data_IF_773472385176
#
_entry.id   IF_773472385176
#
_cell.length_a   1.000
_cell.length_b   1.000
_cell.length_c   1.000
_cell.angle_alpha   90.00
_cell.angle_beta   90.00
_cell.angle_gamma   90.00
#
_symmetry.space_group_name_H-M   'P 1'
#
loop_
_entity.id
_entity.type
_entity.pdbx_description
1 polymer ?
#
# COMPACT_ATOMS: atom_id res chain seq x y z
N UNK A 1 2.34 1.37 -21.00
CA UNK A 1 3.82 1.40 -20.39
C UNK A 1 3.42 1.83 -18.84
N UNK A 2 2.66 2.93 -18.99
CA UNK A 2 1.99 4.10 -17.74
C UNK A 2 1.91 2.96 -16.45
N UNK A 3 0.69 2.09 -17.28
CA UNK A 3 0.21 1.06 -16.28
C UNK A 3 1.38 0.01 -15.22
N UNK A 4 2.24 -0.19 -16.10
CA UNK A 4 3.30 -1.39 -15.85
C UNK A 4 3.73 -0.66 -15.11
N UNK A 5 4.67 1.00 -15.02
CA UNK A 5 5.35 1.44 -14.24
C UNK A 5 4.69 1.86 -12.60
N UNK A 6 3.20 1.60 -12.73
CA UNK A 6 2.47 2.10 -11.59
C UNK A 6 2.17 0.71 -11.06
N UNK A 7 2.33 -0.21 -11.42
CA UNK A 7 1.74 -1.47 -10.86
C UNK A 7 3.01 -1.67 -10.03
N UNK A 8 4.32 -1.84 -10.93
CA UNK A 8 5.46 -1.83 -10.13
C UNK A 8 6.48 -1.34 -9.07
N UNK A 9 5.60 0.31 -9.29
CA UNK A 9 5.96 0.90 -7.96
C UNK A 9 5.26 0.75 -6.91
N UNK A 10 3.42 0.46 -6.76
CA UNK A 10 2.95 -0.46 -5.82
C UNK A 10 3.32 -1.62 -5.23
N UNK A 11 3.64 -2.70 -6.16
CA UNK A 11 4.83 -3.65 -5.77
C UNK A 11 5.69 -3.52 -4.80
N UNK A 12 7.18 -2.32 -5.07
CA UNK A 12 7.59 -1.88 -4.47
C UNK A 12 7.34 -1.68 -3.20
N UNK A 13 6.16 -0.50 -3.42
CA UNK A 13 5.93 -0.04 -1.82
C UNK A 13 5.44 -1.10 -0.49
N UNK A 14 4.69 -1.64 -1.60
CA UNK A 14 4.01 -2.91 -0.60
C UNK A 14 5.06 -4.16 -0.60
N UNK A 15 6.17 -4.26 -1.08
CA UNK A 15 7.19 -5.14 -0.14
C UNK A 15 7.92 -4.58 1.20
N UNK A 16 8.46 -2.82 0.56
CA UNK A 16 8.85 -1.83 1.43
C UNK A 16 8.23 -2.18 2.79
N UNK A 17 6.92 -1.91 2.92
CA UNK A 17 6.04 -2.16 4.08
C UNK A 17 6.11 -3.47 4.37
N UNK A 18 5.72 -4.54 3.90
CA UNK A 18 5.96 -6.07 4.41
C UNK A 18 7.64 -5.79 5.19
N UNK A 19 8.94 -5.74 4.60
CA UNK A 19 9.97 -5.34 5.03
C UNK A 19 10.30 -4.52 6.44
N UNK A 20 9.27 -3.51 6.51
CA UNK A 20 9.43 -2.81 7.71
C UNK A 20 9.04 -3.60 8.74
N UNK A 21 7.50 -3.92 8.69
CA UNK A 21 6.72 -4.58 9.76
C UNK A 21 7.44 -5.69 10.05
N UNK A 22 8.37 -6.67 9.18
CA UNK A 22 9.33 -8.19 9.38
C UNK A 22 10.10 -7.60 10.72
N UNK A 23 11.18 -6.05 10.11
CA UNK A 23 11.86 -6.16 10.95
C UNK A 23 11.64 -5.49 12.69
N UNK A 24 10.21 -5.83 12.70
CA UNK A 24 9.72 -5.13 14.27
C UNK A 24 8.79 -6.72 14.56
N UNK A 25 9.34 -7.53 13.93
CA UNK A 25 8.66 -8.98 14.58
C UNK A 25 6.91 -9.14 14.23
N UNK A 26 6.44 -8.14 13.06
CA UNK A 26 5.21 -8.11 12.91
C UNK A 26 5.18 -9.22 11.73
N UNK A 27 4.36 -9.97 11.57
CA UNK A 27 3.74 -10.80 10.29
C UNK A 27 2.39 -10.60 10.00
N UNK A 28 2.59 -10.34 8.20
CA UNK A 28 1.02 -10.15 7.97
C UNK A 28 0.67 -10.84 7.09
N UNK A 29 -0.31 -11.63 6.61
CA UNK A 29 -0.58 -12.63 5.71
C UNK A 29 -1.04 -11.59 4.45
N UNK A 30 -0.45 -13.43 3.55
CA UNK A 30 -0.38 -12.64 2.23
C UNK A 30 -1.75 -11.90 1.73
N UNK A 31 -1.29 -10.98 0.51
CA UNK A 31 -1.95 -10.04 -0.20
C UNK A 31 -1.95 -8.91 0.28
N UNK A 32 -2.49 -7.94 -0.28
CA UNK A 32 -2.78 -6.69 -0.41
C UNK A 32 -3.84 -5.87 0.31
N UNK A 33 -4.87 -6.74 0.44
CA UNK A 33 -6.02 -6.45 1.66
C UNK A 33 -5.45 -6.84 2.88
N UNK A 34 -4.92 -7.74 3.20
CA UNK A 34 -4.15 -8.35 4.54
C UNK A 34 -3.40 -7.27 4.96
N UNK A 35 -2.64 -7.05 4.24
CA UNK A 35 -1.80 -5.71 4.93
C UNK A 35 -2.25 -4.49 4.83
N UNK A 36 -3.17 -4.20 3.92
CA UNK A 36 -4.15 -2.59 4.12
C UNK A 36 -4.60 -3.03 5.78
N UNK A 37 -5.09 -3.54 6.44
CA UNK A 37 -5.70 -4.17 7.43
C UNK A 37 -4.92 -3.78 8.39
N UNK A 38 -3.57 -4.53 8.70
CA UNK A 38 -2.91 -4.91 9.58
C UNK A 38 -1.99 -3.32 9.66
N UNK A 39 -1.93 -2.64 8.08
CA UNK A 39 -1.42 -0.95 8.77
C UNK A 39 -2.43 -0.13 9.78
N UNK A 40 -4.23 -0.73 8.60
CA UNK A 40 -4.96 0.30 10.02
C UNK A 40 -4.64 -0.17 11.66
N UNK A 41 -4.82 -1.20 12.03
CA UNK A 41 -5.02 -1.70 13.06
C UNK A 41 -3.32 -1.33 13.65
N UNK A 42 -2.38 -1.12 13.44
CA UNK A 42 -0.73 -0.72 14.08
C UNK A 42 -1.15 0.75 14.05
N UNK A 43 -1.27 1.51 13.25
CA UNK A 43 -1.58 3.25 13.04
C UNK A 43 -2.55 3.29 14.12
N UNK A 44 -3.51 2.36 14.56
CA UNK A 44 -4.85 2.80 15.28
C UNK A 44 -4.50 2.61 16.58
N UNK A 45 -3.84 1.38 17.00
CA UNK A 45 -3.40 0.77 17.85
C UNK A 45 -2.41 1.55 18.78
N UNK A 46 -2.33 2.56 19.64
CA UNK A 46 -1.82 3.56 21.03
C UNK A 46 -0.56 2.39 21.47
N UNK A 47 -0.89 1.17 21.77
CA UNK A 47 -0.17 -0.05 22.08
C UNK A 47 0.53 -0.42 21.72
N UNK A 48 0.74 -0.50 20.02
CA UNK A 48 2.05 -0.83 19.04
C UNK A 48 3.06 -0.77 19.41
N UNK A 49 3.64 0.18 20.17
CA UNK A 49 4.87 -0.05 20.32
C UNK A 49 5.77 0.78 19.11
N UNK A 50 5.04 1.48 18.50
CA UNK A 50 5.35 2.25 17.55
C UNK A 50 5.63 3.71 17.62
N UNK A 51 6.99 4.11 17.10
CA UNK A 51 7.37 5.18 17.66
C UNK A 51 6.52 6.65 16.87
N UNK A 52 6.34 7.54 17.37
CA UNK A 52 5.39 8.65 16.20
C UNK A 52 5.79 8.92 14.73
N UNK A 53 7.22 8.85 14.68
CA UNK A 53 7.87 9.30 13.56
C UNK A 53 7.94 7.68 12.67
N UNK A 54 7.97 6.44 12.82
CA UNK A 54 7.43 5.34 12.23
C UNK A 54 5.61 4.85 11.85
N UNK A 55 4.87 6.02 13.10
CA UNK A 55 3.52 6.07 12.71
C UNK A 55 3.34 6.62 11.21
N UNK A 56 3.97 8.00 11.75
CA UNK A 56 4.20 9.18 10.46
C UNK A 56 4.59 8.40 9.02
N UNK A 57 5.58 7.73 8.77
CA UNK A 57 6.35 6.60 8.02
C UNK A 57 5.43 5.86 7.25
N UNK A 58 4.37 4.94 8.37
CA UNK A 58 3.99 4.17 7.75
C UNK A 58 1.98 4.73 7.31
N UNK A 59 1.55 5.82 7.81
CA UNK A 59 1.02 6.29 7.13
C UNK A 59 1.10 7.20 6.06
N UNK A 60 2.17 7.96 6.28
CA UNK A 60 2.57 8.28 4.71
C UNK A 60 3.02 7.25 3.34
N UNK A 61 3.14 6.13 3.74
CA UNK A 61 3.66 5.06 2.65
C UNK A 61 2.00 4.64 2.06
N UNK A 62 0.83 4.52 3.15
CA UNK A 62 -0.63 4.52 3.01
C UNK A 62 -1.16 5.17 2.35
N UNK A 63 -0.84 5.78 2.33
CA UNK A 63 -1.18 6.98 1.23
C UNK A 63 -0.64 7.19 -0.21
N UNK A 64 0.45 7.18 -0.25
CA UNK A 64 1.59 7.00 -1.53
C UNK A 64 0.44 5.63 -2.47
N UNK A 65 0.38 4.89 -1.75
CA UNK A 65 -0.38 3.47 -2.19
C UNK A 65 -1.56 3.06 -2.40
N UNK A 66 -2.85 4.57 -1.87
CA UNK A 66 -3.67 4.77 -1.62
C UNK A 66 -3.81 5.44 -3.23
N UNK A 67 -2.83 6.39 -3.86
CA UNK A 67 -2.85 7.03 -4.46
C UNK A 67 -2.54 6.51 -6.12
N UNK A 68 -1.76 5.03 -6.01
CA UNK A 68 -1.13 4.64 -6.74
C UNK A 68 -2.46 3.14 -7.19
N UNK A 69 -3.33 2.53 -6.47
CA UNK A 69 -4.05 1.91 -6.80
C UNK A 69 -5.47 3.18 -7.28
N UNK A 70 -5.50 4.24 -6.89
CA UNK A 70 -6.36 5.07 -7.51
C UNK A 70 -6.10 5.17 -9.13
N UNK A 71 -4.65 5.65 -8.98
CA UNK A 71 -4.34 5.99 -10.58
C UNK A 71 -4.31 4.44 -11.94
N UNK A 72 -3.72 3.61 -11.01
CA UNK A 72 -4.04 2.29 -11.46
C UNK A 72 -5.39 1.99 -11.66
N UNK A 73 -6.37 2.49 -11.15
CA UNK A 73 -7.99 2.23 -11.50
C UNK A 73 -9.09 3.02 -12.26
N UNK A 74 -8.04 4.19 -12.61
CA UNK A 74 -8.51 5.20 -13.52
C UNK A 74 -7.68 5.11 -14.35
N UNK A 75 -6.62 4.74 -14.93
CA UNK A 75 -6.06 4.01 -15.76
C UNK A 75 -6.98 2.98 -16.49
N UNK A 76 -7.50 2.39 -15.55
CA UNK A 76 -8.10 0.45 -16.12
C UNK A 76 -9.69 0.64 -16.48
N UNK A 77 -10.39 2.10 -15.92
CA UNK A 77 -11.35 2.20 -16.48
C UNK A 77 -11.16 2.98 -17.78
N UNK A 78 -10.41 3.78 -18.35
CA UNK A 78 -9.95 4.72 -19.21
C UNK A 78 -9.97 3.67 -20.43
N UNK A 79 -9.17 2.46 -20.49
CA UNK A 79 -8.88 1.05 -21.63
C UNK A 79 -10.49 0.03 -21.45
N UNK A 80 -10.86 0.41 -20.81
CA UNK A 80 -12.08 -0.04 -20.78
C UNK A 80 -13.11 0.50 -21.45
N UNK A 81 -12.71 1.47 -21.53
CA UNK A 81 -14.28 2.75 -22.27
C UNK A 81 -13.61 2.97 -23.93
N UNK A 82 -12.23 2.78 -23.72
CA UNK A 82 -11.63 3.12 -25.33
C UNK A 82 -12.10 1.37 -26.28
N UNK A 83 -11.82 0.45 -25.61
CA UNK A 83 -11.76 -0.71 -26.04
C UNK A 83 -13.31 -1.01 -26.42
N UNK A 84 -14.45 -0.63 -25.66
CA UNK A 84 -15.88 -0.29 -25.92
C UNK A 84 -16.63 0.30 -27.39
N UNK A 85 -15.73 1.11 -27.71
CA UNK A 85 -15.70 2.35 -28.91
C UNK A 85 -15.33 1.68 -29.93
#
# INVERSE_FOLDING_TARGET
RMRSRLVNGRTRLINQLRAILLERGITVAKGRRALGLALATLVDDEGSGLSARMRALLEETRREWAELDARIAALDREFVETARS
#
